data_IF_927504326496
#
_entry.id   IF_927504326496
#
_cell.length_a   1.000
_cell.length_b   1.000
_cell.length_c   1.000
_cell.angle_alpha   90.00
_cell.angle_beta   90.00
_cell.angle_gamma   90.00
#
_symmetry.space_group_name_H-M   'P 1'
#
loop_
_entity.id
_entity.type
_entity.pdbx_description
1 polymer ?
#
# COMPACT_ATOMS: atom_id res chain seq x y z
N UNK A 1 -10.01 4.65 -17.90
CA UNK A 1 -10.92 4.32 -16.70
C UNK A 1 -9.87 3.92 -15.66
N UNK A 2 -9.14 3.26 -16.18
CA UNK A 2 -8.43 2.42 -14.26
C UNK A 2 -7.59 3.51 -14.12
N UNK A 3 -6.95 4.46 -14.69
CA UNK A 3 -6.31 5.72 -13.82
C UNK A 3 -7.08 6.65 -12.87
N UNK A 4 -8.52 7.23 -13.19
CA UNK A 4 -9.47 7.95 -12.59
C UNK A 4 -10.05 7.06 -11.33
N UNK A 5 -10.14 5.64 -11.12
CA UNK A 5 -11.08 4.85 -10.38
C UNK A 5 -9.45 4.52 -9.37
N UNK A 6 -8.27 4.90 -9.24
CA UNK A 6 -7.45 4.56 -8.69
C UNK A 6 -7.06 5.72 -8.17
N UNK A 7 -7.42 7.04 -8.35
CA UNK A 7 -7.02 8.30 -7.75
C UNK A 7 -7.77 8.55 -7.25
N UNK A 8 -9.18 7.64 -6.94
CA UNK A 8 -10.48 8.13 -5.61
C UNK A 8 -9.56 6.89 -4.83
N UNK A 9 -8.64 6.34 -4.67
CA UNK A 9 -8.49 5.09 -3.94
C UNK A 9 -7.50 4.90 -2.78
N UNK A 10 -6.43 5.66 -3.86
CA UNK A 10 -4.91 5.98 -3.07
C UNK A 10 -4.47 7.50 -3.00
N UNK A 11 -4.98 8.07 -2.27
CA UNK A 11 -4.42 9.40 -2.04
C UNK A 11 -3.17 10.11 -1.63
N UNK A 12 -2.64 9.08 -0.21
CA UNK A 12 -2.07 9.44 0.37
C UNK A 12 -0.30 8.61 0.85
N UNK A 13 0.51 9.96 0.95
CA UNK A 13 1.83 8.82 0.93
C UNK A 13 1.81 9.63 2.52
N UNK A 14 2.26 8.29 3.72
CA UNK A 14 3.15 8.77 5.08
C UNK A 14 4.67 8.75 4.74
N UNK A 15 5.02 10.23 5.61
CA UNK A 15 6.21 9.96 5.61
C UNK A 15 6.31 10.05 7.09
N UNK A 16 6.87 9.27 8.11
CA UNK A 16 7.39 9.95 9.11
C UNK A 16 8.46 9.49 10.26
N UNK A 17 8.91 10.12 11.24
CA UNK A 17 10.38 10.07 12.07
C UNK A 17 10.11 9.42 13.26
N UNK A 18 9.43 8.99 13.42
CA UNK A 18 8.95 8.37 14.90
C UNK A 18 7.60 7.55 14.72
N UNK A 19 7.45 6.37 15.37
CA UNK A 19 6.30 5.32 14.64
C UNK A 19 6.15 4.77 16.05
N UNK A 20 6.67 5.04 17.16
CA UNK A 20 6.27 4.77 18.72
C UNK A 20 5.48 5.62 19.52
N UNK A 21 4.78 6.18 19.78
CA UNK A 21 4.10 7.14 20.27
C UNK A 21 4.18 6.95 22.00
N UNK A 22 4.78 5.83 22.30
CA UNK A 22 5.45 6.47 23.57
C UNK A 22 6.70 7.10 24.28
N UNK A 23 7.43 7.19 22.82
CA UNK A 23 8.40 8.05 22.46
C UNK A 23 8.52 9.27 22.22
N UNK A 24 7.52 9.82 22.18
CA UNK A 24 7.00 11.58 22.44
C UNK A 24 6.29 11.79 23.86
N UNK A 25 6.36 13.12 24.00
CA UNK A 25 6.11 13.74 24.85
C UNK A 25 5.09 15.10 24.85
N UNK A 26 5.35 15.38 23.01
CA UNK A 26 4.12 15.99 22.55
C UNK A 26 3.05 15.32 22.44
N UNK A 27 1.84 15.77 22.70
CA UNK A 27 0.67 15.76 22.42
C UNK A 27 -0.35 15.39 21.13
N UNK A 28 0.63 16.54 20.11
CA UNK A 28 0.11 16.69 18.63
C UNK A 28 0.89 15.97 18.14
N UNK A 29 2.41 15.18 18.16
CA UNK A 29 2.79 14.34 17.73
C UNK A 29 2.77 13.08 18.03
N UNK A 30 1.88 12.50 18.93
CA UNK A 30 1.27 11.37 19.30
C UNK A 30 0.27 11.43 18.77
N UNK A 31 -0.72 12.35 18.27
CA UNK A 31 -2.08 12.00 17.92
C UNK A 31 -1.84 12.16 16.55
N UNK A 32 -0.88 12.90 15.95
CA UNK A 32 -0.49 12.26 14.54
C UNK A 32 0.14 10.87 14.48
N UNK A 33 0.75 10.21 15.10
CA UNK A 33 1.51 8.94 15.42
C UNK A 33 0.18 7.69 15.69
N UNK A 34 -0.76 7.89 16.41
CA UNK A 34 -2.17 7.81 16.27
C UNK A 34 -2.95 7.48 15.31
N UNK A 35 -3.56 8.82 14.43
CA UNK A 35 -3.75 9.05 13.23
C UNK A 35 -3.03 8.04 12.08
N UNK A 36 -1.93 7.79 11.74
CA UNK A 36 -0.74 6.93 10.98
C UNK A 36 -1.20 5.59 11.39
N UNK A 37 -0.97 5.31 12.72
CA UNK A 37 -1.63 3.78 12.65
C UNK A 37 -2.81 3.57 12.63
N UNK A 38 -3.77 4.23 12.66
CA UNK A 38 -5.38 4.00 12.28
C UNK A 38 -5.36 3.76 10.54
N UNK A 39 -4.38 4.70 10.06
CA UNK A 39 -4.50 4.72 8.36
C UNK A 39 -3.57 3.68 8.01
N UNK A 40 -2.68 3.20 8.86
CA UNK A 40 -1.26 1.78 8.87
C UNK A 40 -2.74 0.42 8.70
N UNK A 41 -3.59 0.89 9.95
CA UNK A 41 -4.68 -0.24 9.97
C UNK A 41 -5.74 -0.19 8.95
N UNK A 42 -6.11 0.62 8.50
CA UNK A 42 -7.69 1.05 7.83
C UNK A 42 -7.23 1.00 6.44
N UNK A 43 -5.72 1.40 6.29
CA UNK A 43 -5.22 1.97 4.99
C UNK A 43 -5.05 0.41 3.85
N UNK A 44 -4.88 0.78 2.41
CA UNK A 44 -4.44 -0.20 1.77
C UNK A 44 -3.00 0.35 0.85
N UNK A 45 -2.33 -0.42 0.58
CA UNK A 45 -0.84 -0.18 -0.45
C UNK A 45 -1.79 -0.83 -1.66
N UNK A 46 -1.49 0.18 -2.79
CA UNK A 46 -1.66 -0.06 -4.44
C UNK A 46 -0.07 -0.32 -5.32
N UNK A 47 0.27 -0.73 -5.89
CA UNK A 47 1.04 -0.88 -7.01
C UNK A 47 0.89 -1.07 -8.69
N UNK A 48 0.26 -0.35 -9.60
CA UNK A 48 -0.57 -0.26 -10.64
C UNK A 48 0.81 0.01 -11.69
N UNK A 49 1.87 -0.48 -11.56
CA UNK A 49 2.64 -0.90 -12.27
C UNK A 49 1.94 -1.54 -13.64
N UNK A 50 2.45 -1.01 -14.98
CA UNK A 50 2.42 -1.76 -16.12
C UNK A 50 3.64 -2.89 -15.79
N UNK A 51 4.73 -3.17 -15.26
CA UNK A 51 4.95 -3.98 -15.25
C UNK A 51 6.16 -3.41 -14.12
N UNK A 52 6.49 -4.42 -12.55
CA UNK A 52 7.44 -4.35 -11.81
C UNK A 52 8.34 -5.82 -11.50
N UNK A 53 9.64 -5.37 -11.60
CA UNK A 53 10.42 -6.51 -12.00
C UNK A 53 10.39 -7.75 -10.80
N UNK A 54 10.70 -6.17 -9.54
CA UNK A 54 11.15 -6.77 -8.30
C UNK A 54 9.70 -6.76 -6.76
N UNK A 55 9.50 -6.12 -6.96
CA UNK A 55 8.38 -6.34 -6.21
C UNK A 55 8.66 -5.57 -4.46
N UNK A 56 9.95 -5.32 -4.44
CA UNK A 56 10.28 -4.90 -2.95
C UNK A 56 9.36 -3.76 -2.19
N UNK A 57 8.65 -2.85 -2.65
CA UNK A 57 7.31 -2.36 -2.20
C UNK A 57 6.38 -2.67 -2.03
N UNK A 58 6.03 -4.30 -2.74
CA UNK A 58 5.00 -4.92 -2.32
C UNK A 58 5.49 -5.74 -1.29
N UNK A 59 6.54 -6.12 -0.93
CA UNK A 59 6.96 -6.65 0.24
C UNK A 59 7.18 -6.36 1.75
N UNK A 60 8.00 -4.75 1.55
CA UNK A 60 7.56 -3.96 2.31
C UNK A 60 6.02 -3.70 2.93
N UNK A 61 5.21 -3.52 1.98
CA UNK A 61 3.95 -3.22 2.31
C UNK A 61 3.07 -4.07 3.09
N UNK A 62 3.43 -5.64 2.61
CA UNK A 62 2.86 -6.89 3.32
C UNK A 62 3.32 -6.88 4.61
N UNK A 63 4.58 -6.87 5.14
CA UNK A 63 5.46 -6.49 6.08
C UNK A 63 4.96 -5.77 7.02
N UNK A 64 4.35 -4.73 6.39
CA UNK A 64 3.70 -3.35 7.39
C UNK A 64 2.05 -3.94 7.45
N UNK A 65 1.68 -4.90 7.12
CA UNK A 65 0.05 -5.12 7.72
C UNK A 65 -0.54 -4.80 6.69
N UNK A 66 0.10 -4.00 5.76
CA UNK A 66 -1.21 -3.84 4.30
C UNK A 66 -2.13 -4.36 3.99
N UNK A 67 -3.24 -4.48 3.63
CA UNK A 67 -3.95 -4.63 2.96
C UNK A 67 -3.33 -4.59 1.15
N UNK A 68 -2.89 -5.32 0.52
CA UNK A 68 -1.87 -4.89 -0.31
C UNK A 68 -2.48 -5.40 -2.20
N UNK A 69 -2.44 -5.08 -3.06
CA UNK A 69 -3.29 -5.08 -4.32
C UNK A 69 -1.90 -4.43 -5.23
N UNK A 70 -1.28 -5.72 -6.10
CA UNK A 70 -0.06 -5.10 -7.25
C UNK A 70 -0.75 -5.61 -7.88
N UNK A 71 0.01 -5.32 -9.47
CA UNK A 71 0.51 -5.55 -10.94
C UNK A 71 0.54 -6.92 -10.59
N UNK A 72 -0.06 -7.88 -11.89
CA UNK A 72 -0.02 -9.37 -12.09
C UNK A 72 1.62 -9.25 -13.38
N UNK A 73 2.20 -7.97 -13.44
CA UNK A 73 3.26 -8.30 -14.86
C UNK A 73 4.84 -8.02 -13.90
N UNK A 74 5.35 -9.41 -13.84
CA UNK A 74 6.71 -9.11 -13.08
C UNK A 74 6.70 -9.66 -11.97
N UNK A 75 7.67 -9.47 -10.77
CA UNK A 75 8.01 -9.68 -9.63
C UNK A 75 6.85 -10.16 -8.51
N UNK A 76 5.58 -8.75 -8.07
CA UNK A 76 4.68 -8.99 -7.68
C UNK A 76 3.64 -10.32 -7.78
N UNK A 77 3.41 -10.80 -9.07
CA UNK A 77 2.70 -11.81 -9.40
C UNK A 77 3.27 -13.37 -8.76
N UNK A 78 4.48 -13.58 -8.66
CA UNK A 78 5.01 -14.37 -7.76
C UNK A 78 4.96 -14.00 -5.82
N UNK A 79 4.87 -12.95 -5.54
CA UNK A 79 5.00 -12.57 -4.20
C UNK A 79 3.36 -12.57 -3.69
N UNK A 80 2.29 -12.19 -4.30
CA UNK A 80 0.96 -12.69 -3.72
C UNK A 80 0.50 -13.62 -4.64
N UNK A 81 0.04 -14.39 -3.49
CA UNK A 81 -0.79 -15.08 -3.59
C UNK A 81 -2.69 -14.86 -3.15
N UNK A 82 -2.95 -14.50 -4.73
CA UNK A 82 -4.30 -13.77 -5.52
C UNK A 82 -5.43 -14.36 -4.50
N UNK A 83 -6.24 -13.51 -3.73
CA UNK A 83 -7.35 -13.66 -2.91
C UNK A 83 -6.78 -14.61 -1.07
N UNK A 84 -5.37 -14.58 -1.19
CA UNK A 84 -5.11 -14.76 0.07
C UNK A 84 -4.06 -14.23 0.91
N UNK A 85 -3.06 -13.62 0.15
CA UNK A 85 -2.24 -12.63 0.75
C UNK A 85 -2.17 -11.37 0.34
N UNK A 86 -3.15 -10.94 -0.41
CA UNK A 86 -3.20 -9.80 -1.18
C UNK A 86 -4.18 -9.93 -2.30
N UNK A 87 -3.93 -9.20 -3.38
CA UNK A 87 -4.79 -9.18 -4.49
C UNK A 87 -4.41 -8.73 -5.83
N UNK A 88 -4.27 -9.43 -7.34
CA UNK A 88 -3.69 -8.88 -8.11
C UNK A 88 -4.43 -7.81 -8.91
N UNK A 89 -3.76 -7.35 -9.71
CA UNK A 89 -4.31 -6.00 -10.79
C UNK A 89 -3.63 -6.49 -12.02
N UNK A 90 -4.73 -6.62 -13.31
CA UNK A 90 -4.15 -6.74 -14.77
C UNK A 90 -4.16 -5.01 -14.58
N UNK A 91 -2.92 -4.77 -15.19
CA UNK A 91 -2.77 -3.40 -15.98
C UNK A 91 -3.35 -3.06 -17.53
N UNK A 92 -3.85 -4.35 -18.03
CA UNK A 92 -4.65 -3.75 -19.51
C UNK A 92 -5.87 -4.32 -19.14
N UNK A 93 -5.94 -4.43 -18.15
CA UNK A 93 -7.70 -4.72 -18.18
C UNK A 93 -8.35 -3.30 -18.42
N UNK A 94 -9.36 -3.28 -20.12
CA UNK A 94 -10.05 -1.81 -19.78
C UNK A 94 -9.15 -1.57 -21.24
N UNK A 95 -8.30 -1.93 -21.59
CA UNK A 95 -7.88 -1.19 -22.89
C UNK A 95 -8.12 -1.67 -24.12
N UNK A 96 -9.75 -2.05 -24.32
CA UNK A 96 -10.28 -2.90 -25.12
C UNK A 96 -11.73 -1.48 -25.69
#
# INVERSE_FOLDING_TARGET
MVREWMRNLVNLVIVAGFFDPSRSKDREEIADIKKMHAIIENGSFVQPALYEACGLPVIEAMNCGLPTFATNQGGPAEIIVDGVSGYHIDPNNGMN
#
